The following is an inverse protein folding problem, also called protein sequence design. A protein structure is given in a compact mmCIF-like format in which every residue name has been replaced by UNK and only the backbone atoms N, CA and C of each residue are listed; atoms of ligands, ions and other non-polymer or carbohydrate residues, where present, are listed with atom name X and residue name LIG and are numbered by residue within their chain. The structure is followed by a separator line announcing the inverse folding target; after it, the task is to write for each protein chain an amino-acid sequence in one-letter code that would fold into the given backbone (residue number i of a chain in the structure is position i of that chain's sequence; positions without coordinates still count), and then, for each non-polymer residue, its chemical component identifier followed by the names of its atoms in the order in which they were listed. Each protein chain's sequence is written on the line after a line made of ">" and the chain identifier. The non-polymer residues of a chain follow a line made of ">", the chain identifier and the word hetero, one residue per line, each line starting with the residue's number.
data_IF_082594504088
#
_entry.id   IF_082594504088
#
_cell.length_a   1.000
_cell.length_b   1.000
_cell.length_c   1.000
_cell.angle_alpha   90.00
_cell.angle_beta   90.00
_cell.angle_gamma   90.00
#
_symmetry.space_group_name_H-M   'P 1'
#
loop_
_entity.id
_entity.type
_entity.pdbx_description
1 polymer ?
#
# COMPACT_ATOMS: atom_id res chain seq x y z
N UNK A 1 -9.91 -3.81 -13.22
CA UNK A 1 -9.09 -4.30 -13.23
C UNK A 1 -8.10 -3.86 -11.59
N UNK A 2 -8.38 -4.56 -10.55
CA UNK A 2 -7.50 -4.00 -8.74
C UNK A 2 -5.81 -4.39 -9.78
N UNK A 3 -4.79 -2.66 -9.38
CA UNK A 3 -3.50 -2.64 -9.24
C UNK A 3 -3.08 -3.71 -7.88
N UNK A 4 -1.91 -4.54 -8.07
CA UNK A 4 -1.14 -5.23 -7.49
C UNK A 4 -1.28 -4.70 -5.90
N UNK A 5 -1.49 -5.31 -5.49
CA UNK A 5 -1.34 -4.57 -3.82
C UNK A 5 0.52 -4.90 -3.02
N UNK A 6 1.49 -3.88 -2.76
CA UNK A 6 2.48 -4.31 -2.56
C UNK A 6 2.53 -4.03 -0.95
N UNK A 7 1.96 -3.37 -0.01
CA UNK A 7 1.87 -3.71 1.25
C UNK A 7 0.28 -3.03 1.36
N UNK A 8 0.39 -3.65 3.02
CA UNK A 8 -0.81 -3.41 3.80
C UNK A 8 -0.73 -2.85 5.26
N UNK A 9 -1.29 -2.45 5.58
CA UNK A 9 -1.64 -2.07 7.39
C UNK A 9 -2.84 -1.72 7.53
N UNK A 10 -3.03 -3.77 8.29
CA UNK A 10 -4.31 -4.02 8.89
C UNK A 10 -5.33 -2.42 9.28
N UNK A 11 -4.30 -1.40 10.40
CA UNK A 11 -4.98 -0.88 11.24
C UNK A 11 -4.54 0.52 11.00
N UNK A 12 -4.98 1.83 10.61
CA UNK A 12 -4.42 2.99 11.65
C UNK A 12 -5.91 4.24 11.76
N UNK A 13 -4.99 5.09 12.61
CA UNK A 13 -5.50 5.74 13.54
C UNK A 13 -5.73 7.12 12.77
N UNK A 14 -4.90 7.51 12.45
CA UNK A 14 -4.48 8.69 11.53
C UNK A 14 -4.46 9.28 10.34
N UNK A 15 -4.83 8.34 9.47
CA UNK A 15 -5.03 8.21 8.15
C UNK A 15 -6.11 8.69 7.53
N UNK A 16 -7.22 8.56 8.38
CA UNK A 16 -8.85 8.85 8.53
C UNK A 16 -9.25 9.61 9.59
N UNK A 17 -9.67 10.82 9.37
CA UNK A 17 -10.41 11.44 10.97
C UNK A 17 -11.54 10.70 11.11
N UNK A 18 -11.64 10.43 12.34
CA UNK A 18 -12.77 10.10 13.07
C UNK A 18 -12.63 9.02 12.74
N UNK A 19 -12.29 7.71 11.90
CA UNK A 19 -12.44 6.44 11.58
C UNK A 19 -11.45 5.49 11.55
N UNK A 20 -11.28 4.59 11.83
CA UNK A 20 -10.79 3.09 11.77
C UNK A 20 -10.48 2.62 10.43
N UNK A 21 -8.90 3.13 9.60
CA UNK A 21 -8.87 2.60 8.17
C UNK A 21 -7.87 1.35 8.27
N UNK A 22 -7.67 0.91 7.26
CA UNK A 22 -6.14 0.22 6.99
C UNK A 22 -5.80 1.35 5.58
N UNK A 23 -4.47 0.68 5.52
CA UNK A 23 -3.62 1.48 4.69
C UNK A 23 -3.02 0.26 3.20
N UNK A 24 -3.62 0.25 1.96
CA UNK A 24 -3.12 -0.20 0.89
C UNK A 24 -2.24 0.45 0.26
N UNK A 25 -0.68 -0.26 -0.26
CA UNK A 25 0.21 0.11 -0.99
C UNK A 25 0.76 -0.52 -2.55
N UNK A 26 0.05 0.96 -3.35
CA UNK A 26 0.23 0.24 -4.80
C UNK A 26 1.45 0.36 -5.52
N UNK A 27 2.21 -0.09 -6.59
CA UNK A 27 3.30 0.33 -7.25
C UNK A 27 3.31 1.38 -7.73
N UNK A 28 4.66 2.01 -7.93
CA UNK A 28 5.03 3.10 -8.99
C UNK A 28 4.31 4.32 -7.92
N UNK A 29 5.02 5.45 -8.52
CA UNK A 29 4.26 7.11 -8.64
C UNK A 29 4.92 7.34 -9.26
N UNK A 30 4.62 8.40 -9.95
CA UNK A 30 4.97 9.56 -11.25
C UNK A 30 6.10 10.87 -10.38
N UNK A 31 6.26 10.52 -9.36
CA UNK A 31 7.06 11.56 -8.74
C UNK A 31 8.64 10.51 -7.75
N UNK A 32 9.78 11.23 -7.96
CA UNK A 32 10.70 10.53 -6.99
C UNK A 32 11.34 11.30 -6.09
N UNK A 33 10.41 11.87 -4.84
CA UNK A 33 10.41 12.56 -3.98
C UNK A 33 11.85 12.04 -2.96
N UNK A 34 12.71 13.59 -2.79
CA UNK A 34 13.76 12.94 -1.79
C UNK A 34 13.14 12.34 -0.17
N UNK A 35 12.22 12.81 -0.10
CA UNK A 35 11.86 12.84 1.50
C UNK A 35 10.31 11.26 1.00
N UNK A 36 10.35 10.78 -0.01
CA UNK A 36 9.45 9.33 0.08
C UNK A 36 10.19 8.66 1.20
N UNK A 37 8.85 7.66 1.96
CA UNK A 37 8.71 7.32 3.31
C UNK A 37 8.69 5.66 2.66
N UNK A 38 8.27 5.35 1.25
CA UNK A 38 7.81 4.31 0.47
C UNK A 38 8.98 4.16 -0.75
N UNK A 39 9.88 4.55 -0.60
CA UNK A 39 10.79 4.03 -2.39
C UNK A 39 11.04 3.34 -2.81
N UNK A 40 10.81 1.71 -2.13
CA UNK A 40 10.52 0.98 -2.64
C UNK A 40 9.77 0.34 -3.58
N UNK A 41 8.62 1.04 -3.48
CA UNK A 41 7.39 1.06 -4.13
C UNK A 41 7.33 2.09 -5.44
N UNK A 42 8.91 2.38 -5.74
CA UNK A 42 9.14 3.39 -6.86
C UNK A 42 9.93 3.33 -7.67
N UNK A 43 11.49 2.38 -6.62
CA UNK A 43 12.92 2.07 -6.99
C UNK A 43 12.75 0.68 -7.79
N UNK A 44 11.80 -0.06 -7.13
CA UNK A 44 11.65 -1.69 -7.80
C UNK A 44 10.59 -2.09 -7.11
N UNK A 45 9.34 -1.71 -7.69
CA UNK A 45 8.19 -2.44 -7.36
C UNK A 45 7.50 -3.66 -7.88
N UNK A 46 8.77 -4.49 -8.87
CA UNK A 46 8.97 -5.79 -9.49
C UNK A 46 9.15 -6.59 -7.89
N UNK A 47 10.73 -6.30 -7.80
CA UNK A 47 11.25 -7.02 -6.39
C UNK A 47 10.09 -7.19 -5.14
N UNK A 48 9.07 -6.53 -4.98
CA UNK A 48 8.35 -7.00 -3.92
C UNK A 48 6.77 -7.73 -4.26
N UNK A 49 6.79 -8.54 -3.30
CA UNK A 49 5.67 -9.45 -3.18
C UNK A 49 4.20 -9.07 -3.55
N UNK A 50 3.58 -9.55 -4.42
CA UNK A 50 1.84 -8.65 -4.65
C UNK A 50 1.27 -9.73 -3.80
N UNK A 51 0.26 -8.81 -2.39
CA UNK A 51 -0.52 -9.50 -1.88
C UNK A 51 -1.68 -9.63 -3.05
N UNK A 52 -2.54 -10.70 -2.75
CA UNK A 52 -3.97 -11.15 -3.23
C UNK A 52 -5.01 -10.34 -2.56
N UNK A 53 -5.76 -9.65 -3.55
CA UNK A 53 -6.91 -8.91 -2.88
C UNK A 53 -8.04 -9.31 -1.57
N UNK A 54 -8.21 -10.91 -2.07
CA UNK A 54 -9.13 -11.94 -1.60
C UNK A 54 -8.29 -11.92 -0.27
N UNK A 55 -7.15 -12.04 -0.05
CA UNK A 55 -6.66 -12.57 1.45
C UNK A 55 -6.79 -11.53 2.16
N UNK A 56 -6.79 -10.08 1.46
CA UNK A 56 -6.95 -8.83 2.54
C UNK A 56 -8.57 -8.88 2.99
N UNK A 57 -9.42 -8.91 2.39
CA UNK A 57 -10.94 -9.31 2.08
C UNK A 57 -11.60 -9.63 3.25
N UNK A 58 -10.83 -11.70 3.42
CA UNK A 58 -11.43 -12.12 4.17
C UNK A 58 -11.02 -11.91 5.47
N UNK A 59 -10.12 -10.58 5.76
CA UNK A 59 -9.98 -9.98 7.29
C UNK A 59 -10.85 -8.93 8.14
N UNK A 60 -12.23 -9.19 7.25
CA UNK A 60 -12.95 -8.60 7.49
C UNK A 60 -14.22 -8.97 7.47
#
# INVERSE_FOLDING_TARGET
>A
MIPPIKGFIENTLIDWEGKIASILFLPQCNFRCPYCHSPHLVIDPNGLESIPFEAISELF
#
